data_IF_982410855206
#
_entry.id   IF_982410855206
#
_cell.length_a   1.000
_cell.length_b   1.000
_cell.length_c   1.000
_cell.angle_alpha   90.00
_cell.angle_beta   90.00
_cell.angle_gamma   90.00
#
_symmetry.space_group_name_H-M   'P 1'
#
loop_
_entity.id
_entity.type
_entity.pdbx_description
1 polymer ?
#
# COMPACT_ATOMS: atom_id res chain seq x y z
N UNK A 1 22.05 -17.32 -11.37
CA UNK A 1 23.50 -17.13 -10.53
C UNK A 1 23.63 -15.40 -10.91
N UNK A 2 23.49 -14.77 -11.78
CA UNK A 2 23.20 -13.09 -12.13
C UNK A 2 21.58 -12.55 -12.01
N UNK A 3 20.67 -13.29 -11.97
CA UNK A 3 19.83 -13.01 -11.90
C UNK A 3 19.09 -13.06 -10.32
N UNK A 4 19.63 -13.40 -9.86
CA UNK A 4 19.03 -13.95 -8.46
C UNK A 4 19.75 -12.35 -7.41
N UNK A 5 20.89 -11.89 -7.35
CA UNK A 5 20.74 -10.56 -7.11
C UNK A 5 20.14 -9.96 -7.33
N UNK A 6 19.31 -9.35 -8.25
CA UNK A 6 18.99 -8.55 -9.12
C UNK A 6 17.63 -8.63 -8.03
N UNK A 7 17.14 -9.53 -8.49
CA UNK A 7 15.49 -10.09 -7.76
C UNK A 7 15.20 -10.53 -5.98
N UNK A 8 16.80 -11.11 -5.48
CA UNK A 8 16.59 -11.28 -3.71
C UNK A 8 17.02 -9.80 -3.03
N UNK A 9 18.00 -8.94 -3.29
CA UNK A 9 17.90 -8.13 -2.91
C UNK A 9 17.73 -6.73 -3.36
N UNK A 10 18.15 -6.49 -4.79
CA UNK A 10 17.78 -4.79 -5.24
C UNK A 10 16.68 -5.15 -5.46
N UNK A 11 15.12 -5.34 -5.68
CA UNK A 11 13.97 -5.61 -5.74
C UNK A 11 13.35 -4.81 -4.15
N UNK A 12 13.85 -6.02 -2.81
CA UNK A 12 13.52 -5.22 -1.94
C UNK A 12 13.74 -4.44 -1.00
N UNK A 13 14.98 -4.16 -1.90
CA UNK A 13 16.21 -2.78 -1.16
C UNK A 13 15.21 -1.60 -1.85
N UNK A 14 15.01 -1.74 -2.88
CA UNK A 14 14.23 -0.32 -3.95
C UNK A 14 12.44 -0.36 -3.37
N UNK A 15 11.87 -1.36 -2.96
CA UNK A 15 10.80 -1.41 -2.37
C UNK A 15 11.00 -0.71 -0.98
N UNK A 16 11.87 -1.36 -0.23
CA UNK A 16 11.78 -0.31 1.53
C UNK A 16 12.07 0.69 1.26
N UNK A 17 13.10 1.27 0.14
CA UNK A 17 13.48 2.80 0.37
C UNK A 17 11.94 3.23 -0.53
N UNK A 18 11.29 2.84 -1.26
CA UNK A 18 10.04 3.69 -1.80
C UNK A 18 9.01 3.74 -0.51
N UNK A 19 8.90 3.04 0.61
CA UNK A 19 7.92 2.41 1.59
C UNK A 19 8.46 3.14 3.07
N UNK A 20 9.94 3.46 2.72
CA UNK A 20 10.33 4.15 3.65
C UNK A 20 10.31 5.73 3.13
N UNK A 21 10.14 6.07 2.14
CA UNK A 21 10.05 7.33 1.68
C UNK A 21 8.26 7.81 2.18
N UNK A 22 7.54 7.00 1.75
CA UNK A 22 5.86 6.77 1.76
C UNK A 22 6.25 7.23 3.76
N UNK A 23 6.65 6.53 4.56
CA UNK A 23 6.75 6.40 5.89
C UNK A 23 6.80 7.91 6.66
N UNK A 24 7.92 8.46 6.04
CA UNK A 24 8.35 9.48 6.24
C UNK A 24 7.42 11.03 5.73
N UNK A 25 6.55 10.41 4.55
CA UNK A 25 5.36 11.76 4.19
C UNK A 25 4.39 11.22 5.01
N UNK A 26 4.13 10.49 6.21
CA UNK A 26 3.21 10.06 7.30
C UNK A 26 3.28 11.26 8.52
N UNK A 27 2.38 12.24 8.73
CA UNK A 27 2.73 13.03 10.26
C UNK A 27 1.01 12.28 11.02
N UNK A 28 1.69 12.14 12.41
CA UNK A 28 0.78 12.00 13.42
C UNK A 28 -0.37 12.56 13.54
N UNK A 29 -0.45 13.72 12.56
CA UNK A 29 -1.64 14.59 12.34
C UNK A 29 -2.50 13.97 11.48
N UNK A 30 -2.70 13.39 10.63
CA UNK A 30 -2.93 12.19 9.74
C UNK A 30 -3.69 11.66 10.26
N UNK A 31 -2.57 10.65 11.23
CA UNK A 31 -3.84 9.53 12.46
C UNK A 31 -4.72 10.57 13.36
N UNK A 32 -4.97 11.42 13.19
CA UNK A 32 -5.42 12.19 14.24
C UNK A 32 -6.87 12.08 13.32
N UNK A 33 -6.86 12.46 11.88
CA UNK A 33 -8.05 12.67 11.10
C UNK A 33 -8.72 11.29 10.48
N UNK A 34 -7.94 10.62 10.86
CA UNK A 34 -9.03 9.09 10.97
C UNK A 34 -10.24 9.02 11.80
N UNK A 35 -9.84 9.61 12.75
CA UNK A 35 -11.16 10.14 13.74
C UNK A 35 -11.60 10.93 13.37
N UNK A 36 -11.58 12.10 12.69
CA UNK A 36 -12.79 13.38 12.46
C UNK A 36 -13.20 12.66 11.42
N UNK A 37 -12.76 12.06 10.42
CA UNK A 37 -13.84 11.52 8.93
C UNK A 37 -13.67 10.25 8.61
N UNK A 38 -13.90 9.21 9.92
CA UNK A 38 -14.42 8.13 9.47
C UNK A 38 -14.53 7.47 7.95
N UNK A 39 -15.82 8.03 8.17
CA UNK A 39 -16.51 7.65 6.94
C UNK A 39 -16.01 7.81 5.10
N UNK A 40 -15.05 8.86 5.05
CA UNK A 40 -14.58 8.98 3.75
C UNK A 40 -13.07 7.60 3.82
N UNK A 41 -12.44 7.22 4.50
CA UNK A 41 -11.82 6.47 4.61
C UNK A 41 -12.53 5.15 4.91
N UNK A 42 -13.47 4.74 5.65
CA UNK A 42 -14.24 3.48 5.64
C UNK A 42 -14.88 3.47 3.81
N UNK A 43 -15.07 4.20 3.00
CA UNK A 43 -15.65 4.10 1.94
C UNK A 43 -14.04 3.52 0.93
N UNK A 44 -13.08 4.20 1.09
CA UNK A 44 -11.76 3.67 0.37
C UNK A 44 -11.48 2.21 0.45
N UNK A 45 -11.49 1.87 2.40
CA UNK A 45 -10.84 0.53 2.26
C UNK A 45 -11.90 -0.28 2.10
N UNK A 46 -13.20 0.09 1.91
CA UNK A 46 -14.47 -0.92 1.57
C UNK A 46 -14.07 -0.92 0.32
N UNK A 47 -14.06 -0.09 -0.99
CA UNK A 47 -14.02 0.27 -2.41
C UNK A 47 -12.38 -0.66 -2.21
N UNK A 48 -11.63 -1.02 -2.10
CA UNK A 48 -9.95 -1.21 -2.41
C UNK A 48 -10.45 -3.00 -1.79
N UNK A 49 -11.31 -2.89 -1.03
CA UNK A 49 -11.03 -4.49 -0.40
C UNK A 49 -12.35 -5.36 -1.03
N UNK A 50 -13.09 -5.20 -0.71
CA UNK A 50 -13.93 -5.44 -1.36
C UNK A 50 -14.76 -5.07 -3.19
N UNK A 51 -14.43 -3.85 -3.14
CA UNK A 51 -15.21 -3.23 -4.41
C UNK A 51 -14.56 -4.01 -5.49
N UNK A 52 -12.68 -3.48 -5.34
CA UNK A 52 -12.13 -4.32 -6.66
C UNK A 52 -11.39 -5.43 -6.79
N UNK A 53 -10.94 -6.44 -5.64
CA UNK A 53 -11.24 -7.75 -6.16
C UNK A 53 -12.59 -8.45 -6.47
N UNK A 54 -13.93 -7.66 -6.00
CA UNK A 54 -14.92 -8.31 -7.02
C UNK A 54 -15.11 -7.55 -8.20
N UNK A 55 -14.48 -6.94 -8.44
CA UNK A 55 -14.83 -6.37 -10.00
C UNK A 55 -13.57 -6.97 -11.15
N UNK A 56 -12.05 -7.48 -10.31
CA UNK A 56 -11.35 -8.07 -10.44
C UNK A 56 -12.07 -9.67 -10.94
N UNK A 57 -12.44 -10.26 -10.13
CA UNK A 57 -13.49 -11.61 -10.10
C UNK A 57 -14.05 -11.82 -11.35
N UNK A 58 -15.19 -10.48 -11.08
CA UNK A 58 -15.94 -10.46 -12.18
C UNK A 58 -15.77 -10.42 -13.47
N UNK A 59 -14.56 -9.88 -13.96
CA UNK A 59 -13.65 -9.57 -15.15
C UNK A 59 -12.85 -10.39 -15.51
N UNK A 60 -12.45 -11.26 -14.64
CA UNK A 60 -11.81 -12.77 -14.88
C UNK A 60 -12.36 -14.53 -15.59
N UNK A 61 -13.93 -13.91 -14.38
CA UNK A 61 -15.36 -15.09 -14.82
C UNK A 61 -15.57 -14.76 -16.33
N UNK A 62 -15.84 -13.43 -16.65
CA UNK A 62 -16.27 -13.15 -18.16
C UNK A 62 -15.67 -12.92 -18.91
N UNK A 63 -13.76 -13.08 -19.05
CA UNK A 63 -12.73 -13.28 -20.13
C UNK A 63 -12.39 -14.61 -20.18
N UNK A 64 -12.96 -15.50 -19.13
CA UNK A 64 -12.24 -16.58 -18.63
C UNK A 64 -10.84 -17.02 -18.83
N UNK A 65 -10.30 -16.36 -18.00
CA UNK A 65 -8.72 -16.08 -17.13
C UNK A 65 -8.66 -17.26 -16.15
N UNK A 66 -8.05 -18.12 -16.75
CA UNK A 66 -8.18 -19.54 -15.62
C UNK A 66 -6.50 -19.40 -15.42
N UNK A 67 -6.15 -20.29 -14.26
CA UNK A 67 -4.91 -20.50 -13.46
C UNK A 67 -4.11 -19.59 -13.24
N UNK A 68 -2.63 -19.62 -13.44
CA UNK A 68 -1.56 -18.40 -13.12
C UNK A 68 -2.13 -17.08 -13.33
N UNK A 69 -2.63 -17.00 -14.32
CA UNK A 69 -3.09 -15.53 -14.79
C UNK A 69 -4.08 -14.86 -13.88
N UNK A 70 -5.29 -15.37 -13.29
CA UNK A 70 -5.97 -15.09 -12.56
C UNK A 70 -5.68 -14.90 -11.08
N UNK A 71 -4.92 -15.91 -10.84
CA UNK A 71 -3.62 -15.77 -9.49
C UNK A 71 -3.49 -14.13 -9.21
N UNK A 72 -2.28 -14.28 -10.29
CA UNK A 72 -1.45 -12.99 -10.54
C UNK A 72 -2.45 -11.67 -10.05
N UNK A 73 -3.63 -11.50 -10.96
CA UNK A 73 -4.55 -10.37 -11.07
C UNK A 73 -5.03 -10.52 -9.92
N UNK A 74 -5.49 -11.67 -9.59
CA UNK A 74 -5.85 -10.95 -7.71
C UNK A 74 -5.14 -11.05 -6.74
N UNK A 75 -3.72 -11.06 -6.91
CA UNK A 75 -2.67 -10.66 -6.07
C UNK A 75 -2.53 -8.91 -6.05
N UNK A 76 -2.09 -8.94 -7.33
CA UNK A 76 -1.88 -7.21 -7.90
C UNK A 76 -3.86 -6.34 -6.91
N UNK A 77 -4.81 -6.97 -7.44
CA UNK A 77 -5.92 -6.59 -6.86
C UNK A 77 -5.57 -5.96 -5.12
N UNK A 78 -5.41 -7.19 -4.49
CA UNK A 78 -4.92 -7.18 -3.17
C UNK A 78 -4.12 -6.34 -2.43
N UNK A 79 -2.80 -6.10 -3.55
CA UNK A 79 -1.72 -5.17 -3.17
C UNK A 79 -2.40 -4.05 -2.27
N UNK A 80 -1.29 -3.38 -1.54
CA UNK A 80 -1.72 -2.33 -1.13
C UNK A 80 -1.06 -0.83 -2.24
N UNK A 81 -2.25 0.56 -2.68
CA UNK A 81 -1.91 1.15 -3.42
C UNK A 81 -0.78 1.97 -2.61
N UNK A 82 0.12 2.17 -4.21
CA UNK A 82 0.95 3.10 -4.02
C UNK A 82 1.13 4.70 -4.12
N UNK A 83 2.36 4.75 -3.13
CA UNK A 83 2.72 6.37 -3.29
C UNK A 83 2.35 7.56 -4.81
N UNK A 84 2.03 6.72 -6.06
CA UNK A 84 1.40 7.21 -7.18
C UNK A 84 0.68 8.50 -6.85
N UNK A 85 -0.60 7.18 -6.27
CA UNK A 85 -2.13 7.88 -6.16
C UNK A 85 -2.13 8.98 -5.19
N UNK A 86 -1.13 9.17 -4.31
CA UNK A 86 -1.26 10.75 -3.14
C UNK A 86 -0.64 11.41 -4.35
N UNK A 87 0.12 11.93 -5.15
CA UNK A 87 0.85 12.75 -6.24
C UNK A 87 -0.54 12.77 -7.41
N UNK A 88 -1.14 12.16 -7.35
CA UNK A 88 -2.56 11.73 -8.40
C UNK A 88 -3.50 12.90 -7.56
N UNK A 89 -3.75 12.38 -6.61
CA UNK A 89 -4.62 13.18 -5.03
C UNK A 89 -4.28 14.81 -5.25
N UNK A 90 -3.03 15.03 -5.31
CA UNK A 90 -2.56 16.72 -4.71
C UNK A 90 -2.72 17.06 -6.50
N UNK A 91 -2.68 16.66 -7.22
CA UNK A 91 -2.67 16.81 -8.52
C UNK A 91 -3.76 17.00 -8.28
N UNK A 92 -5.13 16.26 -8.61
CA UNK A 92 -6.51 16.65 -8.59
C UNK A 92 -6.68 17.66 -7.92
N UNK A 93 -6.22 18.27 -6.51
CA UNK A 93 -6.47 19.57 -5.64
C UNK A 93 -7.18 18.39 -4.44
N UNK A 94 -7.03 17.23 -4.18
CA UNK A 94 -8.07 16.61 -3.16
C UNK A 94 -7.13 16.54 -2.05
N UNK A 95 -7.33 15.96 -0.96
CA UNK A 95 -6.89 15.86 0.18
C UNK A 95 -5.75 14.52 0.08
N UNK A 96 -4.61 15.15 0.25
CA UNK A 96 -3.72 14.44 0.09
C UNK A 96 -3.53 13.88 1.62
N UNK A 97 -3.60 14.19 2.82
CA UNK A 97 -3.98 13.77 3.76
C UNK A 97 -4.77 12.23 4.55
N UNK A 98 -6.20 12.54 3.83
CA UNK A 98 -6.70 11.22 3.81
C UNK A 98 -5.86 10.44 2.85
N UNK A 99 -5.24 10.54 1.50
CA UNK A 99 -4.83 9.19 0.85
C UNK A 99 -3.68 8.67 1.42
N UNK A 100 -3.02 9.60 1.91
CA UNK A 100 -1.86 9.01 2.78
C UNK A 100 -2.32 8.21 4.05
N UNK A 101 -3.31 8.46 4.73
CA UNK A 101 -3.89 7.99 5.57
C UNK A 101 -4.90 6.41 5.36
N UNK A 102 -5.57 6.41 4.10
CA UNK A 102 -5.81 5.39 3.65
C UNK A 102 -4.60 4.19 3.10
N UNK A 103 -3.68 4.94 2.77
CA UNK A 103 -3.00 4.08 2.18
C UNK A 103 -1.89 3.53 3.34
N UNK A 104 -1.85 4.26 4.57
CA UNK A 104 -1.33 3.31 5.79
C UNK A 104 -2.35 2.81 6.46
N UNK A 105 -3.54 2.53 5.98
CA UNK A 105 -4.42 1.62 7.02
C UNK A 105 -4.66 0.37 5.77
N UNK A 106 -4.81 0.42 4.73
CA UNK A 106 -4.59 -0.73 3.55
C UNK A 106 -3.16 -1.23 3.47
N UNK A 107 -2.21 -0.75 4.10
CA UNK A 107 -0.68 -1.46 4.26
C UNK A 107 -0.71 -2.32 5.59
N UNK A 108 -1.32 -1.02 6.38
CA UNK A 108 -1.73 -2.73 7.42
C UNK A 108 -2.58 -3.82 6.98
N UNK A 109 -3.74 -3.35 6.84
CA UNK A 109 -5.01 -4.40 6.19
C UNK A 109 -4.42 -5.34 4.95
N UNK A 110 -3.44 -5.34 4.18
CA UNK A 110 -2.85 -6.07 3.59
C UNK A 110 -2.14 -6.86 4.03
N UNK A 111 -1.52 -6.74 5.59
CA UNK A 111 -0.74 -7.76 5.78
C UNK A 111 -1.60 -9.25 6.63
N UNK A 112 -2.95 -8.91 6.55
CA UNK A 112 -4.21 -9.73 6.39
C UNK A 112 -4.85 -10.33 5.90
N UNK A 113 -5.08 -9.81 4.79
CA UNK A 113 -6.47 -9.46 3.47
C UNK A 113 -5.63 -10.29 2.08
N UNK A 114 -4.16 -9.84 2.41
CA UNK A 114 -3.51 -10.43 1.05
C UNK A 114 -3.20 -11.94 0.72
N UNK A 115 -2.62 -12.99 2.36
CA UNK A 115 -2.20 -14.01 2.34
C UNK A 115 -3.87 -14.61 2.39
N UNK A 116 -5.30 -14.12 2.71
CA UNK A 116 -6.28 -14.71 2.67
C UNK A 116 -7.28 -14.70 1.09
N UNK A 117 -6.63 -13.76 0.38
CA UNK A 117 -7.29 -13.79 -0.82
C UNK A 117 -6.15 -15.02 -1.79
N UNK A 118 -4.81 -14.42 -1.58
CA UNK A 118 -4.17 -15.20 -1.79
C UNK A 118 -4.27 -17.21 -1.92
N UNK A 119 -4.49 -17.27 -1.01
CA UNK A 119 -5.05 -18.82 -0.61
C UNK A 119 -6.09 -19.41 -1.44
N UNK A 120 -7.29 -18.25 -1.12
CA UNK A 120 -9.00 -18.39 -1.70
C UNK A 120 -8.88 -18.22 -3.63
N UNK A 121 -7.79 -17.51 -3.96
CA UNK A 121 -7.05 -17.75 -5.59
C UNK A 121 -6.81 -18.84 -6.02
N UNK A 122 -5.85 -19.44 -5.03
CA UNK A 122 -4.99 -20.61 -5.50
C UNK A 122 -5.99 -21.87 -5.49
N UNK A 123 -6.80 -22.07 -4.42
CA UNK A 123 -7.70 -23.03 -4.13
C UNK A 123 -8.67 -22.33 -5.43
N UNK A 124 -9.06 -21.77 -5.66
CA UNK A 124 -10.32 -21.38 -6.22
C UNK A 124 -10.36 -21.59 -8.44
N UNK A 125 -8.53 -21.42 -8.61
CA UNK A 125 -8.34 -20.68 -9.86
C UNK A 125 -7.10 -21.70 -10.39
N UNK A 126 -6.87 -22.67 -9.17
CA UNK A 126 -5.22 -23.37 -9.77
C UNK A 126 -5.92 -25.12 -9.44
N UNK A 127 -7.22 -25.38 -8.39
CA UNK A 127 -7.63 -26.78 -7.94
C UNK A 127 -6.37 -27.38 -7.34
N UNK A 128 -6.75 -28.16 -6.32
CA UNK A 128 -6.14 -29.11 -5.69
C UNK A 128 -4.86 -29.98 -6.25
N UNK A 129 -4.79 -29.45 -7.51
CA UNK A 129 -3.90 -30.59 -8.03
C UNK A 129 -2.05 -30.16 -7.97
N UNK A 130 -2.34 -29.02 -7.82
CA UNK A 130 -0.85 -27.99 -7.24
C UNK A 130 -1.27 -27.51 -5.83
N UNK A 131 -1.27 -28.14 -5.26
CA UNK A 131 -0.89 -27.91 -3.71
C UNK A 131 0.20 -27.54 -3.22
N UNK A 132 0.38 -26.00 -4.27
CA UNK A 132 1.60 -25.51 -3.73
C UNK A 132 0.70 -25.19 -2.23
N UNK A 133 1.72 -25.80 -0.73
CA UNK A 133 1.06 -25.81 0.53
C UNK A 133 2.08 -24.32 0.93
N UNK A 134 1.04 -23.45 0.60
CA UNK A 134 1.83 -21.42 1.09
C UNK A 134 1.38 -21.79 2.92
N UNK A 135 2.75 -21.58 3.15
CA UNK A 135 3.15 -21.16 4.66
C UNK A 135 2.37 -20.03 4.79
N UNK A 136 1.36 -20.06 4.66
CA UNK A 136 0.21 -18.59 5.01
C UNK A 136 0.86 -17.65 6.04
N UNK A 137 1.83 -17.92 7.07
CA UNK A 137 2.35 -18.09 8.08
C UNK A 137 3.55 -16.94 8.02
N UNK A 138 4.20 -17.69 6.84
CA UNK A 138 5.75 -17.36 6.00
C UNK A 138 5.73 -15.96 5.29
N UNK A 139 4.15 -16.27 4.63
CA UNK A 139 3.52 -14.98 3.79
C UNK A 139 3.35 -13.75 4.36
N UNK A 140 2.68 -14.10 5.76
CA UNK A 140 2.23 -13.08 6.48
C UNK A 140 3.36 -11.99 7.10
N UNK A 141 4.64 -13.27 7.86
CA UNK A 141 5.89 -12.75 8.12
C UNK A 141 6.64 -11.47 7.22
N UNK A 142 6.44 -12.15 5.68
CA UNK A 142 7.44 -11.18 4.95
C UNK A 142 6.48 -10.12 4.28
N UNK A 143 5.46 -10.44 4.25
CA UNK A 143 4.72 -9.05 3.95
C UNK A 143 4.30 -8.40 4.97
N UNK A 144 4.46 -8.74 6.27
CA UNK A 144 4.76 -7.78 7.48
C UNK A 144 6.29 -7.27 7.76
N UNK A 145 7.09 -8.20 7.70
CA UNK A 145 8.51 -7.80 7.42
C UNK A 145 9.02 -6.27 6.24
N UNK A 146 8.32 -6.90 5.05
CA UNK A 146 8.72 -5.87 3.79
C UNK A 146 7.87 -4.43 3.75
N UNK A 147 6.48 -4.74 4.57
CA UNK A 147 5.87 -3.35 4.35
C UNK A 147 5.61 -2.94 5.44
N UNK A 148 5.59 -3.58 6.80
CA UNK A 148 5.54 -3.33 8.34
C UNK A 148 6.79 -2.57 8.77
N UNK A 149 8.14 -3.24 8.50
CA UNK A 149 9.15 -2.66 9.49
C UNK A 149 9.76 -1.63 8.77
N UNK A 150 9.65 -1.26 7.23
CA UNK A 150 10.16 0.11 6.51
C UNK A 150 8.74 1.19 6.79
N UNK A 151 7.44 1.05 7.22
CA UNK A 151 6.50 1.97 7.45
C UNK A 151 6.62 2.76 9.12
N UNK A 152 6.72 1.69 10.10
CA UNK A 152 7.22 1.56 11.46
C UNK A 152 8.28 2.29 12.07
N UNK A 153 9.71 1.97 11.11
CA UNK A 153 10.82 2.81 10.97
C UNK A 153 10.82 4.29 10.31
N UNK A 154 10.32 4.39 9.18
CA UNK A 154 9.88 5.53 8.84
C UNK A 154 9.16 6.52 9.86
N UNK A 155 8.04 6.16 10.05
CA UNK A 155 7.32 6.57 11.10
C UNK A 155 7.71 7.42 12.73
N UNK A 156 8.67 6.00 12.98
CA UNK A 156 9.46 6.31 14.00
C UNK A 156 10.61 7.75 14.11
N UNK A 157 11.03 7.78 12.56
CA UNK A 157 12.33 8.75 12.09
C UNK A 157 11.78 10.11 12.07
N UNK A 158 10.34 10.06 11.16
CA UNK A 158 9.65 11.19 11.46
C UNK A 158 8.99 12.11 12.70
N UNK A 159 8.91 10.72 13.10
CA UNK A 159 8.68 11.50 14.81
C UNK A 159 10.08 11.66 16.32
N UNK A 160 11.06 11.42 14.97
CA UNK A 160 12.45 11.91 15.84
C UNK A 160 13.20 13.01 15.25
N UNK A 161 13.18 12.94 14.15
CA UNK A 161 13.21 14.20 13.51
C UNK A 161 13.10 15.68 13.69
N UNK A 162 14.10 16.65 14.19
CA UNK A 162 13.43 18.35 14.06
C UNK A 162 12.88 18.40 13.05
N UNK A 163 11.75 19.39 13.81
CA UNK A 163 10.75 20.25 12.97
C UNK A 163 11.26 21.00 11.23
N UNK A 164 12.23 20.63 11.05
CA UNK A 164 12.70 21.60 9.75
C UNK A 164 11.83 21.07 8.87
N UNK A 165 10.45 21.92 9.05
CA UNK A 165 9.32 21.39 7.86
C UNK A 165 9.91 22.38 6.59
N UNK A 166 10.47 22.70 5.50
CA UNK A 166 10.58 23.02 4.28
C UNK A 166 9.60 22.96 3.53
N UNK A 167 8.73 23.34 3.76
CA UNK A 167 6.95 23.36 2.87
C UNK A 167 7.38 22.87 1.57
N UNK A 168 7.23 21.72 0.91
CA UNK A 168 7.44 20.99 -0.55
C UNK A 168 6.32 21.24 -0.93
N UNK A 169 5.17 21.88 -0.42
CA UNK A 169 3.77 21.91 -1.24
C UNK A 169 4.19 23.15 -1.82
N UNK A 170 3.70 22.83 -3.31
CA UNK A 170 3.45 23.72 -4.42
C UNK A 170 2.08 24.53 -4.34
N UNK A 171 1.84 25.11 -2.91
CA UNK A 171 0.86 26.26 -2.58
C UNK A 171 0.96 27.59 -3.19
N UNK A 172 -0.16 27.79 -4.30
CA UNK A 172 0.12 28.74 -5.19
C UNK A 172 -0.02 30.23 -4.60
N UNK A 173 -0.54 30.34 -3.04
CA UNK A 173 -0.60 31.28 -1.88
C UNK A 173 0.15 31.66 -0.65
N UNK A 174 1.29 31.30 -1.31
CA UNK A 174 2.17 31.89 0.01
C UNK A 174 1.94 33.27 0.51
N UNK A 175 1.70 33.36 1.91
CA UNK A 175 1.55 34.77 2.37
C UNK A 175 3.26 34.86 2.84
N UNK A 176 3.70 36.19 2.44
CA UNK A 176 5.30 36.58 2.56
C UNK A 176 6.36 36.16 3.54
N UNK A 177 6.08 35.21 4.58
CA UNK A 177 6.75 35.20 5.65
C UNK A 177 7.52 33.87 6.27
N UNK A 178 7.57 33.37 5.04
CA UNK A 178 8.64 31.89 4.85
C UNK A 178 9.99 32.04 4.07
N UNK A 179 10.41 33.37 3.96
CA UNK A 179 11.88 33.59 3.39
C UNK A 179 12.92 34.29 4.07
N UNK A 180 13.35 33.84 5.24
CA UNK A 180 14.07 34.10 6.30
C UNK A 180 14.52 33.33 6.74
N UNK A 181 15.55 32.13 6.98
CA UNK A 181 16.13 31.65 7.39
C UNK A 181 16.71 30.24 6.72
#
# INVERSE_FOLDING_TARGET
>A
MQGDLISSVLLPLILAFIMFSLGLGLTVDDFRRIFTQPRALLVGVVCHFVILPLACFGLLSLWGLTGVFAVGFMVLAACPTGSTSNLLTYLARGDVALALSFTAVASVATIFTLPLIVTWALGHYLGAARAVNVPVGLMMGQVALVLGVPVVSACWHATAGPRGRCDLSPAPHASPRCCLF
#
